data_IF_362326716181
#
_entry.id   IF_362326716181
#
_cell.length_a   1.000
_cell.length_b   1.000
_cell.length_c   1.000
_cell.angle_alpha   90.00
_cell.angle_beta   90.00
_cell.angle_gamma   90.00
#
_symmetry.space_group_name_H-M   'P 1'
#
loop_
_entity.id
_entity.type
_entity.pdbx_description
1 polymer ?
#
# COMPACT_ATOMS: atom_id res chain seq x y z
N UNK A 1 -22.94 9.30 -2.05
CA UNK A 1 -22.23 8.18 -1.12
C UNK A 1 -20.64 8.20 -1.21
N UNK A 2 -19.93 8.54 -1.86
CA UNK A 2 -18.44 8.15 -1.22
C UNK A 2 -18.22 9.63 -0.49
N UNK A 3 -18.70 10.57 -0.40
CA UNK A 3 -18.53 11.55 0.36
C UNK A 3 -19.09 11.38 1.48
N UNK A 4 -20.19 10.68 2.05
CA UNK A 4 -20.77 9.79 3.35
C UNK A 4 -19.89 8.49 4.12
N UNK A 5 -19.30 7.99 3.03
CA UNK A 5 -18.43 6.80 3.76
C UNK A 5 -17.51 7.71 4.04
N UNK A 6 -16.49 8.53 3.34
CA UNK A 6 -15.19 8.95 3.86
C UNK A 6 -15.64 9.53 5.65
N UNK A 7 -16.28 10.27 4.89
CA UNK A 7 -17.05 10.92 6.38
C UNK A 7 -16.99 10.04 7.80
N UNK A 8 -17.76 8.93 7.46
CA UNK A 8 -17.84 8.03 8.21
C UNK A 8 -16.69 7.31 8.92
N UNK A 9 -15.49 7.14 7.94
CA UNK A 9 -13.95 6.93 8.52
C UNK A 9 -13.32 7.85 9.19
N UNK A 10 -13.46 8.91 8.65
CA UNK A 10 -12.97 9.90 9.54
C UNK A 10 -13.81 10.27 10.85
N UNK A 11 -14.83 10.34 11.04
CA UNK A 11 -15.39 10.10 12.15
C UNK A 11 -14.51 8.61 13.37
N UNK A 12 -14.78 7.83 12.45
CA UNK A 12 -14.34 6.42 13.21
C UNK A 12 -12.86 6.96 13.98
N UNK A 13 -12.29 7.29 13.38
CA UNK A 13 -10.94 7.71 13.07
C UNK A 13 -10.58 8.82 14.30
N UNK A 14 -10.75 9.83 14.51
CA UNK A 14 -11.28 10.53 15.25
C UNK A 14 -11.20 9.89 16.96
N UNK A 15 -12.46 9.29 16.79
CA UNK A 15 -12.76 8.81 18.04
C UNK A 15 -11.81 7.30 18.39
N UNK A 16 -10.80 7.42 17.42
CA UNK A 16 -9.37 6.28 18.28
C UNK A 16 -9.56 5.44 17.99
N UNK A 17 -7.47 4.99 18.01
CA UNK A 17 -6.89 4.17 17.00
C UNK A 17 -7.63 2.49 17.52
N UNK A 18 -8.33 2.48 18.69
CA UNK A 18 -8.52 0.92 18.95
C UNK A 18 -10.11 0.51 18.16
N UNK A 19 -10.48 1.74 17.74
CA UNK A 19 -11.87 1.29 16.87
C UNK A 19 -11.31 1.30 15.68
N UNK A 20 -10.39 2.38 14.80
CA UNK A 20 -9.90 1.95 13.87
C UNK A 20 -9.21 0.65 13.20
N UNK A 21 -8.36 0.31 14.29
CA UNK A 21 -7.64 -1.07 14.29
C UNK A 21 -8.82 -1.96 13.85
N UNK A 22 -9.94 -2.14 14.95
CA UNK A 22 -10.66 -3.48 15.15
C UNK A 22 -11.94 -3.05 13.73
N UNK A 23 -12.14 -2.27 13.51
CA UNK A 23 -12.35 -1.74 11.93
C UNK A 23 -11.83 -2.66 10.94
N UNK A 24 -10.38 -2.45 10.90
CA UNK A 24 -9.34 -3.03 9.92
C UNK A 24 -9.33 -4.51 9.89
N UNK A 25 -9.62 -4.84 11.25
CA UNK A 25 -9.40 -6.52 11.42
C UNK A 25 -10.82 -7.06 10.97
N UNK A 26 -11.69 -6.66 11.31
CA UNK A 26 -12.90 -6.67 10.67
C UNK A 26 -12.87 -7.09 9.07
N UNK A 27 -12.77 -6.22 8.41
CA UNK A 27 -12.62 -6.02 7.02
C UNK A 27 -11.30 -6.86 6.44
N UNK A 28 -10.23 -7.12 7.10
CA UNK A 28 -9.41 -8.39 6.41
C UNK A 28 -9.69 -9.73 6.54
N UNK A 29 -10.36 -9.59 7.98
CA UNK A 29 -10.98 -11.19 8.17
C UNK A 29 -12.78 -11.50 6.91
N UNK A 30 -13.10 -10.22 6.89
CA UNK A 30 -14.45 -10.69 5.82
C UNK A 30 -13.15 -10.48 4.32
N UNK A 31 -12.36 -9.96 4.26
CA UNK A 31 -11.69 -9.85 2.67
C UNK A 31 -11.14 -11.56 2.52
N UNK A 32 -10.68 -12.26 3.52
CA UNK A 32 -9.80 -13.12 3.22
C UNK A 32 -11.30 -14.66 3.31
N UNK A 33 -12.07 -14.31 4.02
CA UNK A 33 -13.27 -15.36 3.89
C UNK A 33 -14.31 -15.51 2.46
N UNK A 34 -14.14 -14.42 2.26
CA UNK A 34 -14.70 -13.88 0.67
C UNK A 34 -13.80 -14.47 -0.05
N UNK A 35 -12.36 -13.61 0.30
CA UNK A 35 -11.77 -14.35 -1.30
C UNK A 35 -11.85 -15.83 -1.27
N UNK A 36 -11.93 -16.76 -0.55
CA UNK A 36 -11.62 -18.39 -0.12
C UNK A 36 -12.79 -18.99 -1.06
N UNK A 37 -14.05 -17.64 -0.36
CA UNK A 37 -15.19 -18.92 -1.20
C UNK A 37 -15.25 -18.36 -2.25
N UNK A 38 -15.03 -16.91 -2.87
CA UNK A 38 -14.59 -16.90 -4.35
C UNK A 38 -14.06 -17.39 -4.88
N UNK A 39 -12.58 -18.03 -4.64
CA UNK A 39 -11.59 -18.79 -5.51
C UNK A 39 -11.77 -20.49 -5.47
N UNK A 40 -13.15 -20.98 -4.43
CA UNK A 40 -13.45 -22.27 -4.83
C UNK A 40 -14.90 -22.23 -5.46
N UNK A 41 -15.27 -21.17 -5.95
CA UNK A 41 -16.58 -20.76 -6.18
C UNK A 41 -16.16 -21.23 -7.97
N UNK A 42 -14.64 -20.27 -8.49
CA UNK A 42 -14.58 -20.13 -9.06
C UNK A 42 -13.44 -21.14 -10.10
N UNK A 43 -13.32 -22.72 -9.04
CA UNK A 43 -12.45 -23.87 -9.86
C UNK A 43 -13.64 -24.26 -10.94
N UNK A 44 -14.87 -24.69 -10.96
CA UNK A 44 -14.82 -25.05 -11.90
C UNK A 44 -15.20 -24.11 -13.14
N UNK A 45 -14.81 -22.81 -13.13
CA UNK A 45 -15.28 -22.99 -14.60
C UNK A 45 -13.90 -22.34 -15.37
N UNK A 46 -12.87 -23.27 -14.88
CA UNK A 46 -11.52 -23.00 -15.32
C UNK A 46 -11.23 -22.89 -16.54
N UNK A 47 -11.33 -22.18 -17.22
CA UNK A 47 -10.78 -22.50 -18.92
C UNK A 47 -9.19 -22.41 -19.40
N UNK A 48 -8.86 -23.36 -19.49
CA UNK A 48 -7.58 -23.86 -19.60
C UNK A 48 -6.40 -22.85 -20.84
N UNK A 49 -7.25 -23.67 -22.17
CA UNK A 49 -7.42 -22.86 -23.39
C UNK A 49 -7.43 -21.47 -23.66
N UNK A 50 -8.16 -20.57 -22.77
CA UNK A 50 -8.28 -19.38 -22.72
C UNK A 50 -6.83 -18.68 -22.23
N UNK A 51 -6.48 -19.27 -21.35
CA UNK A 51 -4.97 -18.38 -20.72
C UNK A 51 -4.04 -18.47 -22.10
N UNK A 52 -4.14 -19.91 -22.45
CA UNK A 52 -2.86 -19.75 -23.55
C UNK A 52 -2.93 -19.05 -24.79
N UNK A 53 -4.19 -18.69 -25.34
CA UNK A 53 -4.47 -17.31 -26.21
C UNK A 53 -4.38 -16.10 -25.91
N UNK A 54 -4.05 -16.05 -24.60
CA UNK A 54 -4.43 -14.49 -24.13
C UNK A 54 -3.34 -13.45 -25.00
N UNK A 55 -3.37 -12.64 -25.29
CA UNK A 55 -2.70 -11.72 -26.08
C UNK A 55 -1.29 -11.58 -25.37
N UNK A 56 -0.31 -11.60 -26.44
CA UNK A 56 0.94 -11.56 -26.60
C UNK A 56 1.55 -10.76 -25.26
N UNK A 57 2.62 -10.97 -24.48
CA UNK A 57 3.44 -10.19 -23.34
C UNK A 57 3.70 -8.83 -23.93
N UNK A 58 3.96 -8.26 -25.11
CA UNK A 58 3.99 -7.16 -25.54
C UNK A 58 3.07 -6.18 -26.16
N UNK A 59 3.22 -5.03 -25.82
CA UNK A 59 2.22 -4.19 -25.84
C UNK A 59 1.86 -3.96 -27.30
N UNK A 60 0.23 -3.87 -27.79
CA UNK A 60 0.55 -3.69 -28.98
C UNK A 60 0.16 -2.05 -29.58
N UNK A 61 0.36 -1.52 -30.66
CA UNK A 61 0.30 -0.12 -31.09
C UNK A 61 -0.95 0.70 -30.40
N UNK A 62 -0.77 1.50 -30.04
CA UNK A 62 -2.01 2.33 -29.29
C UNK A 62 -2.42 1.81 -27.97
N UNK A 63 -1.70 0.86 -27.28
CA UNK A 63 -1.31 -0.01 -26.03
C UNK A 63 -0.40 1.09 -25.14
N UNK A 64 -0.28 1.55 -23.53
CA UNK A 64 0.16 1.57 -23.03
C UNK A 64 1.46 0.77 -22.92
N UNK A 65 2.67 1.69 -22.59
CA UNK A 65 3.96 1.33 -22.71
C UNK A 65 4.39 -0.57 -21.46
N UNK A 66 5.27 -1.12 -21.72
CA UNK A 66 5.88 -2.16 -20.40
C UNK A 66 5.81 -1.46 -19.57
N UNK A 67 6.67 -0.35 -19.74
CA UNK A 67 7.41 0.47 -18.68
C UNK A 67 6.24 1.21 -17.57
N UNK A 68 5.48 1.85 -18.68
CA UNK A 68 4.36 2.68 -17.97
C UNK A 68 2.88 1.77 -17.02
N UNK A 69 3.02 0.46 -17.91
CA UNK A 69 2.13 -0.84 -16.67
C UNK A 69 2.80 -0.93 -16.25
N UNK A 70 4.12 -1.64 -15.89
CA UNK A 70 4.64 -1.50 -14.68
C UNK A 70 4.70 -0.73 -13.69
N UNK A 71 4.84 0.82 -13.96
CA UNK A 71 4.79 1.83 -12.98
C UNK A 71 3.48 1.93 -12.39
N UNK A 72 2.21 1.35 -13.32
CA UNK A 72 0.79 1.49 -12.89
C UNK A 72 0.70 0.25 -11.82
N UNK A 73 1.52 -1.11 -12.01
CA UNK A 73 1.07 -1.78 -11.54
C UNK A 73 2.01 -1.36 -10.20
N UNK A 74 2.86 -0.65 -9.76
CA UNK A 74 3.85 -0.26 -8.68
C UNK A 74 2.80 -0.24 -7.56
N UNK A 75 1.53 1.11 -8.08
CA UNK A 75 0.47 1.85 -7.25
C UNK A 75 -0.09 0.00 -6.17
N UNK A 76 -0.42 -1.05 -7.13
CA UNK A 76 -0.75 -2.32 -6.33
C UNK A 76 0.00 -2.55 -5.52
N UNK A 77 1.41 -2.45 -5.04
CA UNK A 77 2.49 -2.21 -4.38
C UNK A 77 2.43 -1.24 -3.30
N UNK A 78 1.99 0.14 -3.47
CA UNK A 78 2.43 1.08 -2.55
C UNK A 78 1.82 1.19 -1.33
N UNK A 79 1.65 1.90 -0.24
CA UNK A 79 1.28 1.70 0.84
C UNK A 79 1.15 0.65 1.84
N UNK A 80 2.12 -0.52 1.95
CA UNK A 80 2.50 -1.39 2.80
C UNK A 80 3.42 -0.57 4.00
N UNK A 81 3.83 0.72 3.89
CA UNK A 81 5.02 1.36 4.62
C UNK A 81 4.33 2.00 5.60
N UNK A 82 2.92 2.16 5.17
CA UNK A 82 1.70 3.30 6.03
C UNK A 82 2.35 2.57 7.99
N UNK A 83 2.58 1.29 7.85
CA UNK A 83 2.77 0.56 9.22
C UNK A 83 3.71 1.48 9.71
N UNK A 84 4.92 2.05 9.29
CA UNK A 84 5.58 3.05 10.10
C UNK A 84 5.24 4.30 10.56
N UNK A 85 4.29 4.62 10.46
CA UNK A 85 3.24 5.94 10.93
C UNK A 85 2.94 5.78 12.39
N UNK A 86 2.41 4.60 12.29
CA UNK A 86 1.79 4.05 13.24
C UNK A 86 2.80 3.19 14.79
N UNK A 87 4.05 3.28 14.24
CA UNK A 87 5.72 3.14 15.07
C UNK A 87 5.05 3.06 16.74
N UNK A 88 4.58 4.12 16.88
CA UNK A 88 4.26 4.35 18.48
C UNK A 88 3.46 3.42 19.02
N UNK A 89 2.13 2.81 18.35
CA UNK A 89 1.15 2.14 18.64
C UNK A 89 1.45 0.60 18.47
N UNK A 90 2.13 0.35 17.45
CA UNK A 90 2.70 -1.48 17.39
C UNK A 90 3.45 -1.76 18.68
N UNK A 91 3.11 -2.77 19.09
CA UNK A 91 4.12 -3.57 20.09
C UNK A 91 4.97 -4.08 19.32
N UNK A 92 6.53 -3.71 19.83
CA UNK A 92 7.76 -4.34 19.45
C UNK A 92 7.88 -3.31 18.08
N UNK A 93 7.91 -2.32 18.39
CA UNK A 93 7.92 -1.99 16.48
C UNK A 93 9.37 -2.01 15.58
N UNK A 94 10.80 -2.33 16.32
CA UNK A 94 11.82 -2.74 16.28
C UNK A 94 11.62 -3.97 15.16
N UNK A 95 10.83 -5.23 15.83
CA UNK A 95 10.72 -6.29 15.29
C UNK A 95 9.76 -6.58 14.15
N UNK A 96 8.34 -6.05 14.79
CA UNK A 96 7.19 -6.37 14.00
C UNK A 96 6.74 -5.62 12.39
N UNK A 97 7.47 -4.55 12.83
CA UNK A 97 7.82 -3.72 11.39
C UNK A 97 8.19 -3.80 10.45
N UNK A 98 9.73 -4.13 10.42
CA UNK A 98 10.33 -5.03 9.44
C UNK A 98 9.76 -6.23 8.90
N UNK A 99 9.16 -7.25 9.74
CA UNK A 99 8.97 -8.27 9.31
C UNK A 99 7.67 -8.08 8.84
N UNK A 100 7.12 -7.11 8.92
CA UNK A 100 5.98 -6.78 8.31
C UNK A 100 6.31 -6.16 7.07
N UNK A 101 7.03 -5.33 6.81
CA UNK A 101 7.66 -4.33 5.68
C UNK A 101 8.13 -5.84 4.55
N UNK A 102 8.39 -7.30 5.28
CA UNK A 102 9.55 -7.59 4.23
C UNK A 102 8.35 -9.11 3.79
N UNK A 103 7.35 -9.13 4.44
CA UNK A 103 6.38 -9.84 4.11
C UNK A 103 4.98 -9.08 2.85
N UNK A 104 4.77 -7.76 3.05
CA UNK A 104 3.84 -7.42 2.57
C UNK A 104 4.07 -7.54 0.44
N UNK A 105 4.77 -7.43 0.72
CA UNK A 105 5.33 -7.47 -0.92
C UNK A 105 5.12 -8.48 -1.46
N UNK A 106 5.37 -9.46 -1.08
CA UNK A 106 4.77 -11.27 -1.40
C UNK A 106 3.38 -11.48 -0.88
N UNK A 107 2.98 -10.80 -0.43
CA UNK A 107 1.49 -11.23 0.16
C UNK A 107 0.82 -10.29 -1.29
N UNK A 108 0.92 -9.04 -1.41
CA UNK A 108 0.43 -8.68 -2.61
C UNK A 108 0.89 -8.74 -3.69
N UNK A 109 1.48 -9.49 -3.99
CA UNK A 109 1.92 -10.44 -5.50
C UNK A 109 1.40 -11.37 -5.80
N UNK A 110 1.31 -12.47 -4.15
CA UNK A 110 0.31 -13.93 -4.42
C UNK A 110 -1.02 -13.18 -4.90
N UNK A 111 -1.57 -12.30 -4.43
CA UNK A 111 -2.89 -12.50 -3.77
C UNK A 111 -3.23 -11.88 -5.27
N UNK A 112 -2.69 -10.66 -5.87
CA UNK A 112 -2.57 -10.12 -7.11
C UNK A 112 -2.70 -10.90 -8.64
N UNK A 113 -1.46 -11.74 -8.41
CA UNK A 113 -0.94 -13.10 -9.40
C UNK A 113 -2.64 -13.84 -9.49
N UNK A 114 -2.78 -14.47 -8.59
CA UNK A 114 -4.01 -15.45 -8.19
C UNK A 114 -5.26 -14.97 -8.48
N UNK A 115 -5.16 -13.29 -8.43
CA UNK A 115 -6.76 -13.01 -8.82
C UNK A 115 -6.45 -12.77 -10.08
N UNK A 116 -5.47 -12.09 -10.92
CA UNK A 116 -5.15 -12.12 -12.01
C UNK A 116 -5.44 -13.58 -13.34
N UNK A 117 -4.81 -14.53 -12.76
CA UNK A 117 -4.59 -15.72 -13.02
C UNK A 117 -6.26 -16.09 -13.05
N UNK A 118 -7.01 -16.43 -12.13
CA UNK A 118 -8.62 -16.96 -12.06
C UNK A 118 -9.25 -15.53 -13.25
N UNK A 119 -8.98 -14.58 -13.17
CA UNK A 119 -9.42 -13.74 -14.13
C UNK A 119 -9.62 -13.84 -15.39
N UNK A 120 -8.05 -14.35 -15.79
CA UNK A 120 -7.41 -14.81 -17.09
C UNK A 120 -8.40 -15.97 -17.46
N UNK A 121 -8.39 -17.17 -16.24
CA UNK A 121 -8.65 -18.81 -17.16
C UNK A 121 -10.06 -18.76 -17.09
N UNK A 122 -11.50 -17.61 -16.42
CA UNK A 122 -12.58 -17.75 -16.67
C UNK A 122 -12.86 -17.23 -17.90
N UNK A 123 -12.46 -15.91 -18.47
CA UNK A 123 -12.69 -15.35 -19.66
C UNK A 123 -12.69 -15.60 -20.81
N UNK A 124 -13.47 -15.58 -21.71
CA UNK A 124 -13.55 -16.00 -23.09
C UNK A 124 -12.10 -15.56 -23.44
N UNK A 125 -12.14 -16.03 -24.47
CA UNK A 125 -10.25 -15.41 -24.94
C UNK A 125 -10.76 -13.84 -25.95
N UNK A 126 -12.04 -14.00 -26.37
CA UNK A 126 -12.45 -12.78 -27.32
C UNK A 126 -12.79 -11.95 -26.64
N UNK A 127 -13.25 -11.76 -25.07
CA UNK A 127 -14.01 -10.42 -24.54
C UNK A 127 -12.06 -10.21 -23.58
N UNK A 128 -11.27 -10.84 -23.61
CA UNK A 128 -10.03 -10.12 -23.03
C UNK A 128 -9.85 -9.15 -23.42
N UNK A 129 -9.35 -8.60 -24.66
CA UNK A 129 -9.56 -7.34 -25.29
C UNK A 129 -10.65 -6.22 -24.71
N UNK A 130 -11.71 -6.44 -24.50
CA UNK A 130 -12.58 -5.82 -23.91
C UNK A 130 -12.42 -4.77 -22.38
N UNK A 131 -11.50 -6.56 -21.42
CA UNK A 131 -11.89 -5.65 -20.46
C UNK A 131 -10.36 -4.74 -19.58
N UNK A 132 -9.74 -4.32 -20.70
CA UNK A 132 -8.57 -3.37 -21.02
C UNK A 132 -9.29 -1.93 -20.74
N UNK A 133 -10.71 -1.64 -21.06
CA UNK A 133 -11.02 -0.25 -21.64
C UNK A 133 -12.01 -0.60 -20.37
N UNK A 134 -12.67 -1.48 -19.80
CA UNK A 134 -14.06 -1.52 -18.81
C UNK A 134 -13.73 -0.78 -17.54
N UNK A 135 -14.46 -0.69 -17.17
CA UNK A 135 -14.96 0.09 -15.97
C UNK A 135 -14.96 -0.58 -14.63
N UNK A 136 -15.04 -1.58 -14.92
CA UNK A 136 -15.17 -3.11 -13.72
C UNK A 136 -14.82 -4.21 -14.21
N UNK A 137 -13.41 -4.50 -14.65
CA UNK A 137 -12.77 -5.18 -15.45
C UNK A 137 -13.84 -6.77 -14.58
N UNK A 138 -13.26 -6.61 -13.59
CA UNK A 138 -13.42 -8.12 -12.63
C UNK A 138 -14.92 -8.67 -12.88
N UNK A 139 -15.52 -7.62 -12.93
CA UNK A 139 -17.46 -8.22 -12.86
C UNK A 139 -17.97 -8.33 -14.29
N UNK A 140 -17.07 -7.62 -15.15
CA UNK A 140 -17.57 -7.85 -16.92
C UNK A 140 -16.76 -8.95 -17.04
N UNK A 141 -15.68 -9.35 -16.86
CA UNK A 141 -15.09 -10.80 -16.94
C UNK A 141 -16.16 -11.99 -16.79
N UNK A 142 -16.37 -11.88 -15.51
CA UNK A 142 -17.48 -12.74 -14.97
C UNK A 142 -18.56 -12.85 -15.00
N UNK A 143 -19.25 -12.30 -16.03
CA UNK A 143 -20.60 -11.63 -16.47
C UNK A 143 -20.31 -12.04 -18.65
N UNK A 144 -19.12 -12.34 -18.62
CA UNK A 144 -18.80 -12.41 -20.18
C UNK A 144 -18.68 -14.06 -20.26
N UNK A 145 -18.22 -14.53 -18.94
CA UNK A 145 -17.93 -15.89 -18.45
C UNK A 145 -19.65 -16.71 -18.00
N UNK A 146 -20.48 -15.85 -18.46
CA UNK A 146 -21.99 -16.25 -17.73
C UNK A 146 -21.96 -16.73 -16.49
N UNK A 147 -21.01 -16.02 -15.39
CA UNK A 147 -21.14 -16.31 -13.67
C UNK A 147 -21.42 -15.42 -13.34
N UNK A 148 -22.60 -15.14 -12.46
CA UNK A 148 -23.77 -14.71 -12.09
C UNK A 148 -23.80 -14.59 -10.83
N UNK A 149 -24.51 -14.03 -9.97
CA UNK A 149 -25.00 -14.17 -8.73
C UNK A 149 -24.51 -14.22 -7.63
N UNK A 150 -24.23 -15.55 -6.65
CA UNK A 150 -23.51 -15.90 -5.52
C UNK A 150 -21.92 -15.29 -6.13
N UNK A 151 -20.87 -15.80 -6.72
CA UNK A 151 -19.74 -15.73 -7.06
C UNK A 151 -19.98 -13.83 -7.56
N UNK A 152 -20.24 -13.37 -8.21
CA UNK A 152 -20.24 -11.94 -8.69
C UNK A 152 -20.34 -10.88 -7.18
N UNK A 153 -21.44 -11.58 -6.74
CA UNK A 153 -21.84 -10.57 -5.01
C UNK A 153 -20.84 -10.65 -4.12
N UNK A 154 -20.34 -12.15 -4.45
CA UNK A 154 -18.94 -12.00 -2.84
C UNK A 154 -17.96 -11.39 -3.83
N UNK A 155 -17.59 -11.86 -5.32
CA UNK A 155 -16.69 -10.42 -5.47
C UNK A 155 -16.65 -9.18 -5.21
N UNK A 156 -17.88 -8.41 -5.40
CA UNK A 156 -18.50 -7.11 -5.34
C UNK A 156 -18.18 -6.55 -4.13
N UNK A 157 -18.91 -7.99 -3.09
CA UNK A 157 -18.68 -7.78 -1.72
C UNK A 157 -17.25 -7.47 -0.93
N UNK A 158 -16.21 -8.23 -1.45
CA UNK A 158 -14.62 -8.82 -1.23
C UNK A 158 -14.40 -7.14 -1.65
N UNK A 159 -14.56 -6.80 -2.75
CA UNK A 159 -13.90 -5.25 -3.08
C UNK A 159 -14.28 -4.23 -2.34
N UNK A 160 -15.26 -4.39 -2.40
CA UNK A 160 -15.86 -2.92 -1.78
C UNK A 160 -15.49 -2.88 0.20
N UNK A 161 -15.61 -3.82 0.74
CA UNK A 161 -15.33 -3.93 2.33
C UNK A 161 -13.61 -4.41 2.53
N UNK A 162 -13.60 -5.21 1.70
CA UNK A 162 -12.14 -5.82 1.86
C UNK A 162 -10.91 -5.00 1.45
N UNK A 163 -11.58 -4.65 -0.16
CA UNK A 163 -10.57 -3.48 -0.57
C UNK A 163 -10.49 -1.81 -0.35
N UNK A 164 -11.90 -1.77 -0.83
CA UNK A 164 -11.85 -0.17 -0.92
C UNK A 164 -12.07 0.58 0.62
N UNK A 165 -12.62 -0.01 1.58
CA UNK A 165 -13.05 0.39 3.00
C UNK A 165 -11.92 0.44 3.91
N UNK A 166 -10.90 -1.04 3.54
CA UNK A 166 -9.69 -0.93 4.59
C UNK A 166 -8.82 -0.33 4.38
N UNK A 167 -8.68 -0.06 3.17
CA UNK A 167 -7.72 0.81 2.59
C UNK A 167 -7.95 2.32 2.33
N UNK A 168 -8.91 2.55 2.81
CA UNK A 168 -9.91 3.84 3.01
C UNK A 168 -9.08 4.19 4.58
N UNK A 169 -9.98 3.29 5.47
CA UNK A 169 -9.31 3.17 6.89
C UNK A 169 -8.19 2.82 7.11
N UNK A 170 -7.10 2.27 6.96
CA UNK A 170 -6.04 2.38 7.10
C UNK A 170 -4.86 3.74 6.85
N UNK A 171 -6.02 4.46 5.36
CA UNK A 171 -5.02 5.63 4.63
C UNK A 171 -5.30 6.88 5.48
N UNK A 172 -6.74 6.85 6.32
CA UNK A 172 -7.09 8.01 7.50
C UNK A 172 -6.30 7.16 8.41
N UNK A 173 -6.19 6.28 8.92
CA UNK A 173 -5.58 6.35 10.33
C UNK A 173 -4.11 6.59 10.49
N UNK A 174 -3.22 6.16 9.22
CA UNK A 174 -1.86 6.31 9.07
C UNK A 174 -1.68 7.89 8.26
N UNK A 175 -2.28 8.49 7.22
CA UNK A 175 -1.35 9.59 6.63
C UNK A 175 -1.20 10.83 7.23
N UNK A 176 -2.35 10.65 8.50
CA UNK A 176 -2.49 12.39 9.21
C UNK A 176 -1.57 12.08 10.12
N UNK A 177 -0.78 10.90 10.60
CA UNK A 177 0.33 10.77 11.93
C UNK A 177 1.57 11.62 11.03
N UNK A 178 1.63 11.30 10.18
CA UNK A 178 3.08 11.74 9.21
C UNK A 178 2.89 13.72 9.02
N UNK A 179 2.05 13.89 8.90
CA UNK A 179 1.37 15.39 9.22
C UNK A 179 1.48 15.94 10.96
N UNK A 180 0.88 14.88 11.89
CA UNK A 180 1.40 15.17 13.14
C UNK A 180 2.48 15.15 13.48
N UNK A 181 3.91 14.17 13.00
CA UNK A 181 4.95 14.70 13.38
C UNK A 181 5.73 15.08 12.72
N UNK A 182 5.63 15.91 11.45
CA UNK A 182 5.98 16.97 11.06
C UNK A 182 5.95 17.98 12.02
N UNK A 183 4.55 18.54 12.16
CA UNK A 183 4.13 19.50 13.26
C UNK A 183 5.06 19.75 14.27
N UNK A 184 5.09 18.46 14.93
CA UNK A 184 6.04 18.41 16.30
C UNK A 184 6.99 18.51 16.41
N UNK A 185 7.74 18.34 15.37
CA UNK A 185 9.03 18.38 14.91
C UNK A 185 9.68 19.93 14.26
N UNK A 186 8.63 20.80 14.15
CA UNK A 186 8.23 22.47 13.83
C UNK A 186 8.64 22.82 12.38
N UNK A 187 8.54 21.57 11.44
CA UNK A 187 8.37 21.79 10.30
C UNK A 187 7.36 22.03 9.29
N UNK A 188 6.03 22.06 10.44
CA UNK A 188 4.79 22.40 9.53
C UNK A 188 4.30 22.98 10.37
N UNK A 189 2.90 23.86 10.38
CA UNK A 189 2.16 24.54 11.30
C UNK A 189 1.69 23.61 12.54
N UNK A 190 2.09 24.16 13.67
CA UNK A 190 2.14 23.67 14.69
C UNK A 190 0.24 23.39 15.34
N UNK A 191 -0.58 23.96 14.61
CA UNK A 191 -2.04 23.37 14.72
C UNK A 191 -2.20 21.98 14.36
N UNK A 192 -1.60 21.30 13.61
CA UNK A 192 -1.32 19.99 13.37
C UNK A 192 -0.82 18.92 14.29
N UNK A 193 0.04 19.60 15.07
CA UNK A 193 0.36 18.47 16.66
C UNK A 193 -0.49 18.98 17.62
N UNK A 194 -1.76 19.30 17.68
CA UNK A 194 -2.66 19.14 18.47
C UNK A 194 -3.69 18.01 18.46
N UNK A 195 -3.89 17.40 19.55
CA UNK A 195 -4.20 16.17 19.79
C UNK A 195 -6.08 16.18 20.07
N UNK A 196 -6.85 15.39 20.39
CA UNK A 196 -8.30 15.75 20.98
C UNK A 196 -8.03 14.76 22.19
N UNK A 197 -9.66 14.82 22.97
CA UNK A 197 -9.40 13.37 23.88
C UNK A 197 -9.24 11.93 24.03
N UNK A 198 -9.29 11.70 22.77
CA UNK A 198 -8.77 10.24 22.17
C UNK A 198 -7.70 10.30 21.63
N UNK A 199 -6.79 10.85 22.20
CA UNK A 199 -5.76 11.30 21.53
C UNK A 199 -4.74 10.78 20.07
N UNK A 200 -5.82 11.18 19.72
CA UNK A 200 -5.70 11.17 17.95
C UNK A 200 -5.27 12.97 17.48
N UNK A 201 -4.53 12.98 16.31
CA UNK A 201 -4.43 14.30 16.22
C UNK A 201 -5.50 14.64 14.71
N UNK A 202 -6.52 15.01 15.41
CA UNK A 202 -8.31 15.38 14.72
C UNK A 202 -7.80 16.56 13.80
N UNK A 203 -7.22 17.49 14.00
CA UNK A 203 -7.12 18.71 13.01
C UNK A 203 -6.40 17.64 11.68
N UNK A 204 -5.05 17.26 11.56
CA UNK A 204 -4.89 16.58 10.55
C UNK A 204 -5.76 16.19 10.05
N UNK A 205 -6.17 14.89 10.86
CA UNK A 205 -7.26 14.13 10.28
C UNK A 205 -8.41 14.41 9.64
N UNK A 206 -9.40 15.61 10.12
CA UNK A 206 -10.30 16.55 9.88
C UNK A 206 -9.71 17.15 8.61
N UNK A 207 -8.48 18.00 8.12
CA UNK A 207 -7.82 18.60 6.80
C UNK A 207 -7.68 17.52 5.83
N UNK A 208 -6.65 16.44 5.92
CA UNK A 208 -6.41 15.66 5.03
C UNK A 208 -7.87 14.65 4.44
N UNK A 209 -8.68 14.76 5.64
CA UNK A 209 -10.26 14.19 4.74
C UNK A 209 -11.11 14.91 4.20
N UNK A 210 -11.15 16.59 4.22
CA UNK A 210 -11.42 17.39 3.70
C UNK A 210 -11.00 17.63 1.89
N UNK A 211 -9.82 17.30 1.76
CA UNK A 211 -8.94 17.46 0.54
C UNK A 211 -8.98 16.22 0.22
N UNK A 212 -8.99 15.23 0.84
CA UNK A 212 -9.52 13.51 -0.21
C UNK A 212 -10.61 13.92 -0.57
N UNK A 213 -12.13 14.57 -0.01
CA UNK A 213 -13.44 14.46 -0.72
C UNK A 213 -12.76 15.78 -1.51
N UNK A 214 -12.65 16.82 -1.85
CA UNK A 214 -12.30 17.51 -2.48
C UNK A 214 -11.30 17.18 -4.29
N UNK A 215 -10.46 16.06 -3.91
CA UNK A 215 -9.69 15.42 -4.56
C UNK A 215 -10.81 14.44 -5.39
N UNK A 216 -11.71 13.46 -4.55
CA UNK A 216 -13.05 12.45 -5.10
C UNK A 216 -13.57 13.72 -6.22
N UNK A 217 -14.19 14.96 -6.06
CA UNK A 217 -15.05 15.48 -6.68
C UNK A 217 -14.45 15.94 -7.90
N UNK A 218 -13.03 15.56 -8.24
CA UNK A 218 -12.64 15.75 -9.63
C UNK A 218 -12.79 14.38 -10.35
N UNK A 219 -13.64 13.10 -9.95
CA UNK A 219 -13.86 12.45 -10.86
C UNK A 219 -12.75 11.38 -11.84
N UNK A 220 -11.35 11.98 -11.81
CA UNK A 220 -10.32 11.53 -12.72
C UNK A 220 -9.58 10.37 -11.59
N UNK A 221 -9.76 9.07 -11.67
CA UNK A 221 -8.89 8.27 -11.03
C UNK A 221 -7.91 8.07 -11.65
N UNK A 222 -7.30 8.07 -13.04
CA UNK A 222 -6.20 7.70 -13.85
C UNK A 222 -5.00 9.01 -13.19
N UNK A 223 -5.71 10.41 -12.98
CA UNK A 223 -4.77 11.32 -13.00
C UNK A 223 -4.13 11.21 -11.07
N UNK A 224 -5.07 11.02 -10.28
CA UNK A 224 -5.19 11.41 -8.74
C UNK A 224 -3.66 9.82 -8.34
N UNK A 225 -4.06 8.47 -9.48
CA UNK A 225 -3.63 7.27 -8.87
C UNK A 225 -1.90 8.01 -9.87
N UNK A 226 -1.57 8.81 -11.11
CA UNK A 226 -0.33 9.44 -11.36
C UNK A 226 0.30 10.45 -9.91
N UNK A 227 -0.87 10.88 -9.94
CA UNK A 227 -0.36 11.78 -9.04
C UNK A 227 0.32 11.02 -7.19
N UNK A 228 -0.89 10.36 -6.83
CA UNK A 228 -0.35 9.42 -5.77
C UNK A 228 1.38 8.76 -6.41
N UNK A 229 1.25 7.98 -7.31
CA UNK A 229 2.53 7.55 -7.91
C UNK A 229 3.62 8.61 -7.43
N UNK A 230 3.51 9.39 -8.18
CA UNK A 230 4.70 10.98 -8.19
C UNK A 230 5.38 11.25 -6.64
N UNK A 231 4.12 11.21 -5.68
CA UNK A 231 4.67 11.19 -4.45
C UNK A 231 4.89 9.79 -3.72
N UNK A 232 4.74 9.13 -3.95
CA UNK A 232 5.08 7.73 -3.27
C UNK A 232 6.66 7.09 -4.29
N UNK A 233 6.94 7.37 -5.41
CA UNK A 233 8.25 7.19 -5.98
C UNK A 233 9.41 8.27 -5.30
N UNK A 234 9.09 9.48 -5.18
CA UNK A 234 10.01 9.99 -4.85
C UNK A 234 9.95 10.03 -3.00
N UNK A 235 9.15 9.83 -2.33
CA UNK A 235 9.37 9.72 -1.39
C UNK A 235 10.41 8.02 -1.18
N UNK A 236 10.44 7.53 -1.87
CA UNK A 236 10.94 6.04 -2.08
C UNK A 236 12.54 6.06 -2.36
N UNK A 237 12.71 7.50 -3.31
CA UNK A 237 14.18 7.27 -3.57
C UNK A 237 14.69 8.40 -2.27
N UNK A 238 14.02 9.31 -2.13
CA UNK A 238 14.64 10.13 -0.75
C UNK A 238 14.89 8.97 0.64
N UNK A 239 13.76 8.64 0.78
CA UNK A 239 14.19 7.44 1.81
C UNK A 239 15.19 6.04 1.80
N UNK A 240 15.21 5.45 0.44
CA UNK A 240 16.56 4.64 0.28
C UNK A 240 17.94 5.16 -0.30
N UNK A 241 17.75 6.51 -0.40
CA UNK A 241 19.10 7.00 -0.08
C UNK A 241 19.69 7.98 1.10
N UNK A 242 18.62 8.20 1.71
CA UNK A 242 18.56 8.37 3.33
C UNK A 242 19.53 7.57 4.05
N UNK A 243 18.74 6.11 3.57
CA UNK A 243 19.03 4.78 4.76
C UNK A 243 20.73 4.37 3.99
N UNK A 244 20.82 4.53 2.86
CA UNK A 244 22.21 4.34 2.40
C UNK A 244 23.03 5.54 2.73
N UNK A 245 23.10 6.73 2.91
CA UNK A 245 23.83 7.59 3.50
C UNK A 245 23.93 7.10 5.50
N UNK A 246 23.15 7.06 5.85
CA UNK A 246 23.10 6.54 7.01
C UNK A 246 23.62 5.13 7.26
N UNK A 247 23.92 4.38 6.54
CA UNK A 247 24.77 3.24 7.12
C UNK A 247 25.96 3.83 6.44
N UNK A 248 26.82 4.28 5.56
CA UNK A 248 28.13 5.31 5.54
C UNK A 248 28.36 6.04 6.30
N UNK A 249 27.43 6.94 7.00
CA UNK A 249 28.16 7.97 8.06
C UNK A 249 27.85 7.30 9.80
N UNK A 250 27.32 6.39 9.70
CA UNK A 250 27.00 5.68 11.19
C UNK A 250 26.90 3.75 11.10
N UNK A 251 28.28 3.70 10.49
CA UNK A 251 28.51 2.04 10.72
C UNK A 251 28.08 1.53 11.78
N UNK A 252 28.71 2.05 12.84
CA UNK A 252 28.04 1.10 14.51
C UNK A 252 26.73 1.31 14.78
N UNK A 253 25.65 1.78 14.39
CA UNK A 253 24.64 1.98 14.72
C UNK A 253 23.91 0.71 14.77
N UNK A 254 23.23 -0.08 16.41
CA UNK A 254 22.84 -1.27 16.08
C UNK A 254 21.52 -0.81 15.39
N UNK A 255 21.57 -2.04 14.40
CA UNK A 255 20.43 -1.84 13.64
C UNK A 255 19.72 -3.98 14.07
N UNK A 256 18.33 -3.99 14.37
CA UNK A 256 17.70 -4.89 14.56
C UNK A 256 17.76 -6.03 13.03
N UNK A 257 17.38 -5.02 11.79
CA UNK A 257 17.37 -5.51 10.83
C UNK A 257 18.46 -4.80 10.27
N UNK A 258 19.30 -5.23 9.41
CA UNK A 258 20.16 -5.31 8.28
C UNK A 258 19.65 -5.84 6.79
N UNK A 259 19.15 -4.88 6.08
CA UNK A 259 18.62 -5.45 4.68
C UNK A 259 20.17 -5.68 4.20
N UNK A 260 20.00 -6.60 3.03
CA UNK A 260 21.11 -7.10 2.36
C UNK A 260 21.08 -6.02 1.12
N UNK A 261 22.62 -6.22 0.85
CA UNK A 261 23.13 -5.65 -0.57
C UNK A 261 22.70 -4.28 -0.63
N UNK A 262 22.23 -3.11 0.33
CA UNK A 262 21.73 -2.09 0.25
C UNK A 262 22.86 -0.77 -0.46
N UNK A 263 24.13 -1.15 -0.10
CA UNK A 263 25.15 -0.86 -1.29
C UNK A 263 25.54 -0.61 -2.87
N UNK A 264 24.69 -1.92 -2.97
CA UNK A 264 24.38 -1.95 -4.37
C UNK A 264 22.50 -1.83 -4.58
N UNK A 265 21.91 -1.86 -3.98
CA UNK A 265 20.17 -1.87 -4.49
C UNK A 265 19.79 -0.65 -4.34
N UNK A 266 20.77 -0.13 -3.36
CA UNK A 266 19.84 1.19 -3.27
C UNK A 266 20.16 2.23 -3.93
N UNK A 267 21.41 2.23 -4.70
CA UNK A 267 21.43 3.34 -5.96
C UNK A 267 20.62 2.54 -7.03
N UNK A 268 20.73 1.71 -6.91
CA UNK A 268 19.72 0.80 -8.64
C UNK A 268 18.54 1.10 -8.38
N UNK A 269 17.71 0.83 -7.28
CA UNK A 269 16.34 0.90 -6.65
C UNK A 269 16.61 2.31 -7.00
N UNK A 270 16.99 3.48 -6.54
CA UNK A 270 16.50 4.82 -7.03
C UNK A 270 16.48 5.20 -8.49
N UNK A 271 17.64 4.72 -9.47
CA UNK A 271 17.62 4.50 -10.41
C UNK A 271 16.42 4.54 -11.12
N UNK A 272 16.12 2.97 -10.89
CA UNK A 272 14.32 2.55 -11.28
C UNK A 272 13.79 3.43 -11.08
N UNK A 273 13.37 3.94 -9.56
CA UNK A 273 12.17 5.03 -9.32
C UNK A 273 11.93 6.35 -10.01
N UNK A 274 13.36 6.80 -10.13
CA UNK A 274 13.14 7.49 -11.11
C UNK A 274 13.01 7.84 -12.78
N UNK A 275 13.44 6.50 -13.16
CA UNK A 275 13.13 6.23 -14.98
C UNK A 275 11.37 6.31 -14.75
N UNK A 276 10.53 5.06 -13.83
CA UNK A 276 9.44 5.21 -13.37
C UNK A 276 8.54 6.18 -13.26
N UNK A 277 9.47 7.50 -12.51
CA UNK A 277 8.79 8.75 -12.77
C UNK A 277 8.41 9.80 -14.00
N UNK A 278 9.32 8.88 -15.27
CA UNK A 278 9.19 9.67 -16.25
C UNK A 278 8.43 9.06 -17.22
N UNK A 279 7.92 7.96 -16.86
CA UNK A 279 5.85 7.24 -17.25
C UNK A 279 4.80 7.91 -17.10
N UNK A 280 4.81 8.36 -15.81
CA UNK A 280 3.94 8.86 -15.40
C UNK A 280 3.05 9.83 -16.19
N UNK A 281 1.98 10.41 -16.12
CA UNK A 281 0.83 11.80 -16.81
C UNK A 281 1.66 12.72 -16.60
N UNK A 282 1.78 13.55 -17.64
CA UNK A 282 2.44 15.05 -17.63
C UNK A 282 1.94 15.84 -16.50
N UNK A 283 0.35 15.73 -16.42
CA UNK A 283 0.07 16.77 -16.09
C UNK A 283 -0.25 16.29 -14.00
N UNK A 284 -0.13 14.87 -14.02
CA UNK A 284 0.27 14.38 -12.67
C UNK A 284 1.89 15.16 -12.12
N UNK A 285 2.29 14.82 -13.22
CA UNK A 285 4.50 14.78 -13.05
C UNK A 285 4.39 16.99 -12.39
N UNK A 286 3.87 17.50 -13.26
CA UNK A 286 3.75 18.65 -12.79
C UNK A 286 2.95 19.43 -11.41
N UNK A 287 1.79 18.48 -11.35
CA UNK A 287 1.42 19.23 -10.16
C UNK A 287 1.97 18.12 -9.10
N UNK A 288 2.57 17.61 -9.35
CA UNK A 288 3.53 16.89 -8.38
C UNK A 288 4.86 17.97 -7.85
N UNK A 289 5.60 18.21 -9.13
CA UNK A 289 6.40 19.14 -8.69
C UNK A 289 5.99 20.90 -8.02
N UNK A 290 4.91 21.11 -8.16
CA UNK A 290 4.23 22.45 -7.91
C UNK A 290 3.67 22.18 -6.22
N UNK A 291 3.32 20.66 -6.23
CA UNK A 291 3.16 20.54 -4.56
C UNK A 291 4.45 20.62 -3.92
N UNK A 292 5.55 20.18 -4.35
CA UNK A 292 6.79 19.51 -3.59
C UNK A 292 7.28 21.20 -3.43
N UNK A 293 7.40 22.22 -4.24
CA UNK A 293 7.49 23.55 -4.00
C UNK A 293 6.73 24.12 -3.26
N UNK A 294 5.66 23.80 -3.02
CA UNK A 294 4.83 24.36 -1.80
C UNK A 294 4.95 23.81 -0.42
N UNK A 295 5.35 22.43 -0.17
CA UNK A 295 5.67 22.02 0.94
C UNK A 295 7.11 22.36 1.31
N UNK A 296 7.96 22.82 0.60
CA UNK A 296 9.21 23.59 0.35
C UNK A 296 9.13 25.04 1.34
N UNK A 297 8.54 25.37 0.65
CA UNK A 297 7.77 26.89 1.16
C UNK A 297 7.25 26.84 2.53
N UNK A 298 6.40 25.91 2.44
CA UNK A 298 5.81 25.85 4.29
C UNK A 298 6.91 25.53 5.22
N UNK A 299 7.93 24.30 4.26
CA UNK A 299 9.22 23.77 5.53
C UNK A 299 10.47 24.97 5.54
N UNK A 300 10.65 25.57 4.79
CA UNK A 300 11.24 27.09 5.55
C UNK A 300 10.83 27.58 6.28
N UNK A 301 8.92 28.41 5.96
CA UNK A 301 8.34 29.36 6.95
C UNK A 301 8.61 28.44 8.25
N UNK A 302 7.48 27.48 8.57
CA UNK A 302 8.00 27.00 9.92
C UNK A 302 9.06 26.88 10.37
N UNK A 303 10.39 26.09 9.24
CA UNK A 303 11.20 26.28 10.39
C UNK A 303 12.21 27.09 11.17
N UNK A 304 11.63 28.13 10.53
CA UNK A 304 12.30 29.64 10.82
C UNK A 304 11.58 30.04 12.00
N UNK A 305 10.29 29.87 11.91
CA UNK A 305 9.02 30.42 12.98
C UNK A 305 8.74 29.76 13.90
N UNK A 306 9.05 28.19 13.56
CA UNK A 306 8.50 27.73 14.99
C UNK A 306 9.39 27.12 15.75
N UNK A 307 9.51 27.71 16.72
CA UNK A 307 10.32 27.30 17.80
C UNK A 307 10.27 25.65 18.60
N UNK A 308 11.48 24.93 18.22
CA UNK A 308 12.03 23.67 18.07
C UNK A 308 11.09 22.98 19.33
N UNK A 309 10.04 22.37 19.51
CA UNK A 309 9.81 21.91 20.51
C UNK A 309 11.02 21.54 21.30
N UNK A 310 10.81 21.36 22.48
CA UNK A 310 11.94 21.33 23.25
C UNK A 310 11.78 19.69 23.53
N UNK A 311 11.05 19.13 23.73
CA UNK A 311 10.53 17.62 22.96
C UNK A 311 10.87 16.74 21.89
N UNK A 312 11.20 17.50 21.04
CA UNK A 312 11.30 16.76 19.60
C UNK A 312 12.24 15.39 19.96
N UNK A 313 11.42 14.57 19.41
CA UNK A 313 11.45 13.26 19.69
C UNK A 313 13.37 12.75 20.46
N UNK A 314 12.03 11.95 21.29
CA UNK A 314 13.32 11.23 22.48
C UNK A 314 14.96 10.48 21.16
N UNK A 315 16.17 10.36 22.12
CA UNK A 315 17.01 10.59 21.10
C UNK A 315 17.02 8.96 21.11
N UNK A 316 17.91 8.55 19.84
CA UNK A 316 17.75 6.69 19.52
C UNK A 316 18.21 6.02 20.23
N UNK A 317 19.29 6.57 21.76
CA UNK A 317 19.11 5.84 22.82
C UNK A 317 18.65 5.95 23.68
N UNK A 318 17.37 6.52 23.37
CA UNK A 318 16.48 6.24 24.68
C UNK A 318 15.27 5.87 24.18
N UNK A 319 14.85 5.37 23.15
CA UNK A 319 13.99 4.80 22.47
C UNK A 319 14.27 3.33 22.36
N UNK A 320 15.90 3.05 22.25
CA UNK A 320 16.34 1.57 22.44
C UNK A 320 16.12 0.35 23.33
N UNK A 321 16.17 0.98 24.33
CA UNK A 321 16.25 -0.10 25.46
C UNK A 321 14.28 -0.37 25.97
N UNK A 322 13.15 0.20 25.29
CA UNK A 322 11.93 0.21 25.69
C UNK A 322 11.40 -1.07 24.98
N UNK A 323 11.96 -1.03 23.89
CA UNK A 323 10.87 -1.86 22.80
C UNK A 323 11.50 -2.98 22.49
N UNK A 324 11.84 -3.58 23.18
CA UNK A 324 12.31 -5.10 23.18
C UNK A 324 11.74 -5.88 24.25
N UNK A 325 11.06 -7.24 23.78
CA UNK A 325 10.71 -8.08 24.88
C UNK A 325 12.07 -8.58 25.67
N UNK A 326 11.48 -8.51 26.69
CA UNK A 326 12.50 -9.49 27.56
C UNK A 326 12.34 -10.72 28.01
N UNK A 327 11.35 -10.91 27.62
CA UNK A 327 10.99 -12.85 27.67
C UNK A 327 11.29 -13.43 26.64
N UNK A 328 12.36 -14.62 26.85
CA UNK A 328 12.66 -15.26 25.75
C UNK A 328 11.34 -16.07 25.58
N UNK A 329 9.98 -16.27 25.98
CA UNK A 329 8.99 -17.37 25.58
C UNK A 329 8.74 -16.47 24.37
N UNK A 330 8.08 -15.56 24.90
CA UNK A 330 7.45 -14.52 23.88
C UNK A 330 8.33 -14.19 22.67
N UNK A 331 9.48 -13.76 22.93
CA UNK A 331 10.71 -14.10 21.59
C UNK A 331 10.15 -15.21 21.05
N UNK A 332 10.40 -16.32 21.83
CA UNK A 332 10.04 -17.58 20.56
C UNK A 332 8.67 -17.66 19.63
N UNK A 333 7.56 -17.25 20.54
CA UNK A 333 6.10 -17.08 20.05
C UNK A 333 6.15 -16.51 19.01
N UNK A 334 6.90 -15.25 18.68
CA UNK A 334 6.87 -14.02 17.50
C UNK A 334 7.79 -14.72 16.61
N UNK A 335 8.76 -15.37 17.07
CA UNK A 335 9.51 -16.08 15.56
C UNK A 335 8.99 -16.85 15.10
N UNK A 336 8.31 -17.81 15.89
CA UNK A 336 7.42 -19.02 15.14
C UNK A 336 6.00 -17.95 14.35
N UNK A 337 5.75 -17.30 14.72
CA UNK A 337 4.36 -16.65 14.46
C UNK A 337 5.10 -16.58 12.80
N UNK A 338 5.65 -15.59 13.00
CA UNK A 338 6.60 -14.98 11.79
C UNK A 338 7.25 -16.18 10.50
N UNK A 339 7.61 -17.52 11.03
CA UNK A 339 8.04 -18.19 10.47
C UNK A 339 6.62 -19.00 9.82
N UNK A 340 5.80 -19.28 10.54
CA UNK A 340 4.44 -19.85 9.95
C UNK A 340 4.20 -19.17 9.02
N UNK A 341 4.15 -17.57 9.03
CA UNK A 341 3.31 -16.57 7.67
C UNK A 341 4.58 -16.42 6.73
N UNK A 342 6.03 -16.49 6.83
CA UNK A 342 6.40 -17.06 5.60
C UNK A 342 6.39 -17.88 5.01
N UNK A 343 6.26 -19.55 5.93
CA UNK A 343 5.85 -20.38 4.80
C UNK A 343 4.93 -19.92 4.03
N UNK A 344 3.66 -20.15 4.56
CA UNK A 344 2.20 -19.48 3.98
C UNK A 344 2.47 -19.06 3.04
N UNK A 345 2.87 -17.57 2.95
CA UNK A 345 3.41 -16.38 1.61
C UNK A 345 4.37 -17.18 0.69
N UNK A 346 5.44 -18.10 1.05
CA UNK A 346 6.20 -18.85 0.30
C UNK A 346 5.20 -19.62 -0.47
N UNK A 347 4.41 -20.29 -0.23
CA UNK A 347 3.70 -21.53 -0.71
C UNK A 347 2.92 -20.39 -1.57
N UNK A 348 2.03 -19.48 -1.34
CA UNK A 348 1.49 -18.69 -1.78
C UNK A 348 2.04 -18.15 -3.07
N UNK A 349 3.14 -17.37 -3.26
CA UNK A 349 3.76 -17.35 -4.00
C UNK A 349 3.81 -18.33 -5.54
N UNK A 350 4.84 -19.35 -4.64
CA UNK A 350 4.61 -20.81 -5.73
C UNK A 350 3.83 -21.36 -6.26
N UNK A 351 2.65 -21.43 -5.48
CA UNK A 351 1.27 -21.82 -5.95
C UNK A 351 0.64 -20.82 -7.05
N UNK A 352 1.52 -19.41 -7.18
CA UNK A 352 0.96 -18.19 -7.75
C UNK A 352 1.92 -18.87 -9.05
N UNK A 353 2.76 -19.07 -9.30
CA UNK A 353 4.23 -19.21 -10.54
C UNK A 353 3.89 -20.44 -11.27
N UNK A 354 3.18 -21.66 -10.27
CA UNK A 354 2.93 -22.85 -10.69
C UNK A 354 1.92 -22.71 -11.77
N UNK A 355 0.94 -21.96 -11.35
CA UNK A 355 -0.64 -22.01 -11.89
C UNK A 355 -0.44 -21.23 -13.27
N UNK A 356 1.00 -19.91 -13.24
CA UNK A 356 0.95 -19.50 -14.46
C UNK A 356 1.76 -20.63 -15.32
N UNK A 357 2.34 -21.24 -14.73
CA UNK A 357 3.54 -22.25 -16.00
C UNK A 357 2.26 -22.79 -16.22
N UNK A 358 1.23 -23.68 -15.80
CA UNK A 358 0.86 -25.06 -15.74
C UNK A 358 -0.03 -24.83 -17.10
N UNK A 359 -0.30 -23.97 -17.84
CA UNK A 359 -0.95 -24.03 -19.29
C UNK A 359 -0.22 -24.29 -20.49
N UNK A 360 0.84 -23.52 -20.17
CA UNK A 360 2.33 -24.01 -21.19
C UNK A 360 2.99 -25.62 -21.31
N UNK A 361 3.12 -25.65 -19.86
CA UNK A 361 3.09 -27.45 -19.64
C UNK A 361 2.08 -28.45 -19.85
N UNK A 362 0.91 -27.91 -20.34
CA UNK A 362 -0.35 -28.62 -20.75
C UNK A 362 -1.14 -28.70 -21.80
N UNK A 363 -0.59 -27.68 -22.39
CA UNK A 363 -0.34 -27.20 -24.25
C UNK A 363 0.21 -28.02 -25.03
#
# INVERSE_FOLDING_TARGET
LRVVVTAGFIIANVCGVKIAGRLQNGFMFFFWGVAVIWFLTMIPNINLPSFVQAPSFLPKEGQMSFAASVCMIWWCFAGFEACVAMGEEIKYPRINIPRALFLAPFVVFAVNALFQWFLIAITPAESLAALATAQAPYADAMKAAGILGLPLALLAAGVAFGGDFSTMNAAIATIPRYLFTMARDGVMPSVFAKTCRFQTPHVAIITLGVLTMALIATDSLIYIASLSLFADLLYYVIGILAAWALRRRRPNLQRPYKAPLVAIGAPVSALIYLYMMTQLDTNAFITGVIWCVLGLAIYFYCSRHNAKAENATPTLEQTGALDMPQDSVEIAAMDREYLVWKVIVAAACILALLLYALPYLCA
#
